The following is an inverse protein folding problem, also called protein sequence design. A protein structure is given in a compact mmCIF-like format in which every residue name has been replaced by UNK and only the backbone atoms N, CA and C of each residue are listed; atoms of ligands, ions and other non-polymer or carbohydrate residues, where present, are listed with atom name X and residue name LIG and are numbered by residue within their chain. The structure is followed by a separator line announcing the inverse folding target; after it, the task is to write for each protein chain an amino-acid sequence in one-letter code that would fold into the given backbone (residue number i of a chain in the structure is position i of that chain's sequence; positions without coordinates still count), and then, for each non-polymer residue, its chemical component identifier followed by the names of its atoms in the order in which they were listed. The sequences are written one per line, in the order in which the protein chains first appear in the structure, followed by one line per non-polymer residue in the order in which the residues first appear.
data_IF_211142205630
#
_entry.id   IF_211142205630
#
_cell.length_a   1.000
_cell.length_b   1.000
_cell.length_c   1.000
_cell.angle_alpha   90.00
_cell.angle_beta   90.00
_cell.angle_gamma   90.00
#
_symmetry.space_group_name_H-M   'P 1'
#
loop_
_entity.id
_entity.type
_entity.pdbx_description
1 polymer ?
#
# COMPACT_ATOMS: atom_id res chain seq x y z
N UNK A 1 23.19 38.24 -5.04
CA UNK A 1 24.10 37.39 -4.82
C UNK A 1 23.22 36.35 -5.62
N UNK A 2 24.09 36.31 -7.06
CA UNK A 2 23.22 35.55 -8.09
C UNK A 2 24.69 33.85 -8.32
N UNK A 3 23.27 32.94 -7.95
CA UNK A 3 24.27 31.84 -8.03
C UNK A 3 24.80 31.54 -9.72
N UNK A 4 25.59 31.04 -9.73
CA UNK A 4 26.75 30.76 -10.80
C UNK A 4 25.87 29.54 -11.63
N UNK A 5 26.23 29.58 -12.76
CA UNK A 5 25.16 28.22 -13.52
C UNK A 5 26.12 26.53 -13.08
N UNK A 6 27.07 27.09 -11.93
CA UNK A 6 27.67 25.64 -11.58
C UNK A 6 27.25 25.23 -10.35
N UNK A 7 26.65 26.20 -9.39
CA UNK A 7 25.98 26.07 -8.33
C UNK A 7 24.25 25.96 -8.79
N UNK A 8 23.89 26.28 -9.80
CA UNK A 8 22.54 25.53 -10.40
C UNK A 8 22.92 24.14 -10.39
N UNK A 9 23.79 23.90 -11.45
CA UNK A 9 23.93 22.64 -11.44
C UNK A 9 24.07 21.47 -10.66
N UNK A 10 25.01 22.05 -9.65
CA UNK A 10 25.08 21.36 -8.33
C UNK A 10 23.81 21.30 -7.46
N UNK A 11 22.50 22.50 -7.08
CA UNK A 11 21.40 22.13 -7.05
C UNK A 11 20.73 21.05 -7.78
N UNK A 12 20.59 21.12 -8.73
CA UNK A 12 19.77 20.08 -9.79
C UNK A 12 20.24 19.00 -9.84
N UNK A 13 21.46 18.41 -9.49
CA UNK A 13 21.77 17.58 -9.84
C UNK A 13 21.47 16.83 -8.18
N UNK A 14 21.86 17.45 -6.67
CA UNK A 14 21.30 16.74 -5.50
C UNK A 14 19.88 16.77 -5.12
N UNK A 15 19.29 17.65 -5.97
CA UNK A 15 17.45 17.29 -5.89
C UNK A 15 17.10 15.91 -6.53
N UNK A 16 17.86 15.71 -7.65
CA UNK A 16 17.78 14.39 -7.99
C UNK A 16 18.19 13.10 -7.67
N UNK A 17 19.39 13.52 -7.18
CA UNK A 17 19.66 12.09 -6.11
C UNK A 17 18.36 11.93 -4.93
N UNK A 18 17.66 13.03 -4.28
CA UNK A 18 16.84 12.82 -3.46
C UNK A 18 15.45 12.20 -3.72
N UNK A 19 15.40 12.61 -4.97
CA UNK A 19 14.18 12.18 -5.30
C UNK A 19 14.43 10.12 -6.23
N UNK A 20 15.53 10.26 -5.97
CA UNK A 20 15.98 8.96 -6.34
C UNK A 20 16.07 7.93 -5.38
N UNK A 21 16.08 8.12 -4.26
CA UNK A 21 15.90 7.30 -3.04
C UNK A 21 14.61 6.21 -3.17
N UNK A 22 14.41 5.98 -3.79
CA UNK A 22 13.18 4.68 -3.67
C UNK A 22 13.68 3.58 -3.16
N UNK A 23 13.18 3.97 -1.35
CA UNK A 23 13.81 2.60 -0.77
C UNK A 23 13.40 1.24 -1.35
N UNK A 24 14.28 0.48 -1.76
CA UNK A 24 14.45 -0.55 -2.06
C UNK A 24 13.15 -1.90 -1.42
N UNK A 25 12.46 -2.24 -1.83
CA UNK A 25 11.51 -2.86 -0.91
C UNK A 25 12.26 -4.43 -0.56
N UNK A 26 11.54 -4.72 0.25
CA UNK A 26 12.70 -5.74 0.98
C UNK A 26 12.72 -6.79 0.15
N UNK A 27 12.36 -7.59 -0.86
CA UNK A 27 12.38 -8.57 -1.74
C UNK A 27 11.93 -8.25 -2.99
N UNK A 28 11.97 -7.37 -3.75
CA UNK A 28 11.66 -7.00 -5.00
C UNK A 28 10.00 -7.00 -4.93
N UNK A 29 9.32 -6.35 -3.77
CA UNK A 29 7.78 -6.14 -3.87
C UNK A 29 7.78 -4.84 -4.02
N UNK A 30 6.21 -3.90 -3.37
CA UNK A 30 6.22 -2.82 -3.56
C UNK A 30 7.35 -1.73 -4.64
N UNK A 31 7.72 -2.39 -5.75
CA UNK A 31 7.97 -1.40 -6.46
C UNK A 31 8.20 -0.40 -6.90
N UNK A 32 6.81 0.01 -7.07
CA UNK A 32 5.72 1.12 -6.86
C UNK A 32 4.83 1.07 -5.63
N UNK A 33 4.21 2.01 -5.66
CA UNK A 33 3.59 2.44 -4.34
C UNK A 33 2.29 1.30 -3.97
N UNK A 34 2.14 0.15 -3.07
CA UNK A 34 1.01 -0.54 -3.37
C UNK A 34 -0.60 -0.17 -3.40
N UNK A 35 -1.22 -0.42 -4.11
CA UNK A 35 -3.12 -0.06 -4.14
C UNK A 35 -3.73 -0.85 -3.44
N UNK A 36 -5.29 -0.91 -3.07
CA UNK A 36 -5.57 -1.74 -2.33
C UNK A 36 -6.72 -0.95 -1.58
N UNK A 37 -7.31 -1.77 -1.25
CA UNK A 37 -8.48 -1.31 0.14
C UNK A 37 -8.28 -2.40 0.88
N UNK A 38 -8.86 -1.38 2.66
CA UNK A 38 -8.62 -1.82 3.97
C UNK A 38 -10.47 -1.67 4.38
N UNK A 39 -10.33 -2.97 5.33
CA UNK A 39 -11.86 -3.01 5.92
C UNK A 39 -11.70 -1.69 7.17
N UNK A 40 -10.82 -0.99 8.12
CA UNK A 40 -10.96 -0.11 8.64
C UNK A 40 -11.61 1.30 8.82
N UNK A 41 -11.05 1.90 7.72
CA UNK A 41 -11.97 3.38 7.45
C UNK A 41 -13.66 2.94 7.87
N UNK A 42 -14.24 2.14 7.16
CA UNK A 42 -15.63 1.87 6.94
C UNK A 42 -16.15 0.61 8.56
N UNK A 43 -15.65 -0.09 8.07
CA UNK A 43 -16.45 -1.14 9.28
C UNK A 43 -15.76 -1.58 10.40
N UNK A 44 -14.44 -0.84 10.89
CA UNK A 44 -13.55 -1.25 12.05
C UNK A 44 -13.75 -3.19 12.23
N UNK A 45 -14.03 -3.58 14.22
CA UNK A 45 -14.41 -5.06 14.04
C UNK A 45 -15.52 -5.47 12.99
N UNK A 46 -16.42 -4.56 12.41
CA UNK A 46 -17.46 -5.57 11.70
C UNK A 46 -16.75 -5.99 10.63
N UNK A 47 -16.55 -7.16 10.62
CA UNK A 47 -15.71 -7.68 9.08
C UNK A 47 -16.40 -9.28 9.75
N UNK A 48 -16.45 -9.41 8.06
CA UNK A 48 -16.67 -11.13 8.37
C UNK A 48 -16.17 -11.71 6.77
N UNK A 49 -16.63 -12.78 6.43
CA UNK A 49 -15.94 -13.45 5.52
C UNK A 49 -16.87 -12.76 4.21
N UNK A 50 -18.38 -13.13 4.68
CA UNK A 50 -19.12 -12.85 3.26
C UNK A 50 -18.78 -11.25 2.66
N UNK A 51 -18.34 -10.18 3.82
CA UNK A 51 -18.14 -9.08 4.01
C UNK A 51 -17.19 -8.98 2.62
N UNK A 52 -15.72 -9.69 3.05
CA UNK A 52 -14.64 -9.54 2.50
C UNK A 52 -14.86 -10.26 0.64
N UNK A 53 -15.76 -11.06 1.19
CA UNK A 53 -16.04 -11.43 -0.22
C UNK A 53 -16.43 -10.24 -1.39
N UNK A 54 -17.90 -10.02 -1.08
CA UNK A 54 -18.59 -8.81 -1.42
C UNK A 54 -17.28 -7.67 -1.98
N UNK A 55 -16.78 -7.28 -1.04
CA UNK A 55 -15.50 -5.99 -1.15
C UNK A 55 -14.63 -6.44 -2.39
N UNK A 56 -14.15 -8.04 -2.09
CA UNK A 56 -13.21 -8.03 -3.58
C UNK A 56 -13.88 -8.04 -4.69
N UNK A 57 -15.38 -8.79 -5.02
CA UNK A 57 -15.97 -8.28 -6.44
C UNK A 57 -16.47 -7.43 -6.46
N UNK A 58 -16.94 -6.20 -5.31
CA UNK A 58 -17.07 -4.91 -6.09
C UNK A 58 -15.90 -4.23 -6.28
N UNK A 59 -14.63 -4.28 -6.02
CA UNK A 59 -12.91 -3.76 -6.64
C UNK A 59 -12.86 -4.59 -8.16
N UNK A 60 -13.68 -5.65 -8.21
CA UNK A 60 -13.21 -6.18 -9.83
C UNK A 60 -14.74 -5.36 -10.59
N UNK A 61 -15.71 -5.78 -9.75
CA UNK A 61 -16.88 -5.03 -11.04
C UNK A 61 -16.88 -3.71 -11.12
N UNK A 62 -15.96 -2.81 -10.21
CA UNK A 62 -15.70 -1.29 -10.16
C UNK A 62 -15.17 -0.99 -11.03
N UNK A 63 -13.75 -1.74 -12.04
CA UNK A 63 -12.91 -1.28 -12.49
C UNK A 63 -11.65 -1.30 -11.62
N UNK A 64 -11.71 -0.95 -10.41
CA UNK A 64 -10.80 -0.41 -9.98
C UNK A 64 -9.56 -1.66 -9.55
N UNK A 65 -9.72 -2.84 -9.83
CA UNK A 65 -8.64 -4.11 -9.73
C UNK A 65 -7.90 -3.64 -11.73
N UNK A 66 -8.75 -3.09 -12.30
CA UNK A 66 -8.18 -2.91 -13.76
C UNK A 66 -6.96 -1.69 -13.50
N UNK A 67 -7.64 -0.40 -12.71
CA UNK A 67 -6.89 0.61 -12.22
C UNK A 67 -6.03 0.28 -11.51
N UNK A 68 -5.19 -0.75 -10.95
CA UNK A 68 -4.38 -1.37 -10.31
C UNK A 68 -4.52 -1.55 -8.25
N UNK A 69 -5.78 -1.39 -8.25
CA UNK A 69 -6.08 -2.12 -6.65
C UNK A 69 -6.04 -3.86 -6.88
N UNK A 70 -4.92 -3.97 -5.97
CA UNK A 70 -4.66 -5.48 -5.89
C UNK A 70 -4.59 -5.83 -4.98
N UNK A 71 -4.79 -5.47 -3.79
CA UNK A 71 -4.69 -5.93 -2.20
C UNK A 71 -5.96 -5.58 -1.55
N UNK A 72 -6.85 -6.67 -0.99
CA UNK A 72 -7.89 -6.78 -0.09
C UNK A 72 -6.84 -6.65 1.12
N UNK A 73 -6.91 -5.81 2.19
CA UNK A 73 -6.60 -6.03 3.26
C UNK A 73 -7.51 -5.76 4.35
N UNK A 74 -8.01 -6.85 5.07
CA UNK A 74 -8.39 -7.37 6.35
C UNK A 74 -7.92 -6.94 7.65
N UNK A 75 -8.21 -5.85 7.99
CA UNK A 75 -7.55 -5.33 9.05
C UNK A 75 -7.94 -5.72 10.60
N UNK A 76 -7.57 -5.36 11.52
CA UNK A 76 -8.13 -5.55 12.95
C UNK A 76 -9.59 -6.57 13.53
N UNK A 77 -9.37 -7.36 14.64
CA UNK A 77 -10.55 -8.07 14.82
C UNK A 77 -11.44 -9.19 13.65
N UNK A 78 -10.22 -9.80 13.28
CA UNK A 78 -10.62 -11.30 12.19
C UNK A 78 -10.40 -11.78 12.80
N UNK A 79 -9.07 -12.37 13.85
CA UNK A 79 -8.79 -13.28 14.76
C UNK A 79 -9.67 -14.16 15.39
N UNK A 80 -9.39 -15.04 15.75
CA UNK A 80 -10.35 -16.19 16.77
C UNK A 80 -9.57 -16.38 17.59
N UNK A 81 -9.92 -17.30 18.76
CA UNK A 81 -9.38 -18.05 19.84
C UNK A 81 -7.68 -18.58 18.98
N UNK A 82 -6.80 -18.58 19.87
CA UNK A 82 -5.58 -19.69 19.59
C UNK A 82 -5.74 -20.66 19.60
N UNK A 83 -5.84 -21.98 19.29
CA UNK A 83 -5.87 -23.43 19.25
C UNK A 83 -4.68 -23.81 20.92
N UNK A 84 -4.53 -25.19 20.92
CA UNK A 84 -4.08 -25.86 21.93
C UNK A 84 -2.21 -25.85 21.04
N UNK A 85 -1.65 -25.49 20.32
CA UNK A 85 -0.71 -25.49 19.61
C UNK A 85 -0.58 -23.91 19.11
N UNK A 86 -1.34 -22.81 19.73
CA UNK A 86 -0.77 -21.44 19.44
C UNK A 86 -1.33 -21.00 18.41
N UNK A 87 -2.02 -21.56 17.65
CA UNK A 87 -2.32 -20.95 16.51
C UNK A 87 -3.61 -20.40 16.25
N UNK A 88 -3.72 -19.03 15.38
CA UNK A 88 -4.63 -19.07 15.11
C UNK A 88 -5.04 -19.08 13.96
#
# INVERSE_FOLDING_TARGET
MTLTRRELLLLTLTVAVQLAHGRASAQGLATTPPMGWNSWNHYRCNVSDALIRAQADAMLSSGMKAAGYQYVNIDDCWEGERDTNGYI
#
